data_IF_970437198203
#
_entry.id   IF_970437198203
#
_cell.length_a   1.000
_cell.length_b   1.000
_cell.length_c   1.000
_cell.angle_alpha   90.00
_cell.angle_beta   90.00
_cell.angle_gamma   90.00
#
_symmetry.space_group_name_H-M   'P 1'
#
loop_
_entity.id
_entity.type
_entity.pdbx_description
1 polymer ?
#
# COMPACT_ATOMS: atom_id res chain seq x y z
N UNK A 1 7.53 -16.94 3.35
CA UNK A 1 6.30 -18.02 3.67
C UNK A 1 6.68 -18.79 4.86
N UNK A 2 6.23 -19.14 5.19
CA UNK A 2 5.91 -19.70 6.45
C UNK A 2 4.62 -20.42 6.99
N UNK A 3 3.99 -21.40 7.00
CA UNK A 3 2.76 -22.41 8.11
C UNK A 3 3.25 -22.27 9.08
N UNK A 4 2.83 -21.94 9.86
CA UNK A 4 2.46 -21.86 11.53
C UNK A 4 2.04 -23.21 11.96
N UNK A 5 2.07 -23.80 13.44
CA UNK A 5 1.51 -24.81 13.80
C UNK A 5 0.23 -25.22 13.75
N UNK A 6 -0.56 -23.94 13.99
CA UNK A 6 -1.91 -24.06 13.52
C UNK A 6 -2.52 -23.35 12.57
N UNK A 7 -1.77 -23.59 11.35
CA UNK A 7 -2.24 -24.14 10.20
C UNK A 7 -2.48 -22.67 9.41
N UNK A 8 -1.83 -21.46 10.08
CA UNK A 8 -2.09 -20.08 9.65
C UNK A 8 -1.11 -20.09 8.18
N UNK A 9 -0.93 -19.74 7.40
CA UNK A 9 -0.12 -18.60 6.48
C UNK A 9 0.84 -17.43 6.65
N UNK A 10 1.91 -17.41 6.70
CA UNK A 10 2.60 -15.94 6.82
C UNK A 10 3.31 -15.92 5.99
N UNK A 11 2.88 -15.00 4.82
CA UNK A 11 3.97 -14.25 3.72
C UNK A 11 4.52 -13.06 4.08
N UNK A 12 5.66 -12.56 3.46
CA UNK A 12 6.52 -11.45 3.16
C UNK A 12 7.29 -11.61 1.89
N UNK A 13 7.26 -10.02 1.85
CA UNK A 13 8.15 -9.79 0.62
C UNK A 13 9.07 -8.56 0.64
N UNK A 14 10.06 -8.87 -0.26
CA UNK A 14 10.67 -7.56 -0.18
C UNK A 14 10.51 -6.94 -1.68
N UNK A 15 10.33 -5.79 -1.85
CA UNK A 15 10.19 -4.58 -2.79
C UNK A 15 10.94 -3.48 -2.70
N UNK A 16 10.61 -2.95 -3.86
CA UNK A 16 11.10 -1.43 -4.27
C UNK A 16 10.30 -0.61 -3.93
N UNK A 17 10.25 0.70 -2.77
CA UNK A 17 9.18 1.47 -2.51
C UNK A 17 9.21 2.66 -3.45
N UNK A 18 10.31 2.69 -4.90
CA UNK A 18 10.37 3.83 -5.46
C UNK A 18 10.49 2.59 -6.68
N UNK A 19 9.60 3.22 -7.78
CA UNK A 19 9.60 2.42 -9.18
C UNK A 19 10.26 3.45 -10.03
N UNK A 20 10.59 3.13 -11.55
CA UNK A 20 10.93 3.61 -12.44
C UNK A 20 9.65 3.73 -13.24
N UNK A 21 8.65 4.12 -14.28
CA UNK A 21 7.29 4.26 -14.79
C UNK A 21 8.48 3.74 -16.31
N UNK A 22 7.40 2.97 -16.48
CA UNK A 22 8.06 1.59 -17.58
C UNK A 22 8.25 2.81 -18.76
N UNK A 23 7.39 3.30 -19.23
CA UNK A 23 7.23 4.39 -20.40
C UNK A 23 8.35 5.83 -20.11
N UNK A 24 8.28 5.99 -18.78
CA UNK A 24 8.77 7.53 -18.74
C UNK A 24 10.43 7.17 -18.39
N UNK A 25 10.85 6.93 -17.10
CA UNK A 25 11.71 6.64 -16.82
C UNK A 25 11.35 7.25 -15.20
N UNK A 26 10.35 7.51 -14.82
CA UNK A 26 10.10 8.62 -13.96
C UNK A 26 10.14 8.39 -12.58
N UNK A 27 10.60 8.48 -11.86
CA UNK A 27 10.37 7.96 -10.71
C UNK A 27 9.06 8.34 -9.76
N UNK A 28 8.67 7.26 -9.25
CA UNK A 28 7.40 7.18 -8.86
C UNK A 28 7.04 6.09 -7.59
N UNK A 29 6.44 6.95 -6.70
CA UNK A 29 6.15 6.23 -5.24
C UNK A 29 4.91 4.79 -5.30
N UNK A 30 5.27 4.09 -5.34
CA UNK A 30 4.67 2.48 -5.72
C UNK A 30 4.94 1.56 -4.85
N UNK A 31 4.17 2.09 -3.50
CA UNK A 31 4.02 1.02 -2.43
C UNK A 31 2.73 0.89 -1.79
N UNK A 32 2.48 0.01 -0.58
CA UNK A 32 1.54 0.17 0.38
C UNK A 32 1.88 0.56 1.96
N UNK A 33 2.44 1.38 2.53
CA UNK A 33 2.66 1.65 3.74
C UNK A 33 1.97 2.78 4.05
N UNK A 34 1.59 3.16 3.07
CA UNK A 34 0.20 4.34 3.57
C UNK A 34 -0.81 3.08 4.70
N UNK A 35 -0.80 2.54 4.03
CA UNK A 35 -2.12 1.49 4.16
C UNK A 35 -1.95 -0.13 5.14
N UNK A 36 -0.84 -0.54 4.48
CA UNK A 36 -0.19 -1.93 5.24
C UNK A 36 0.92 -1.08 6.50
N UNK A 37 0.58 -0.33 7.32
CA UNK A 37 1.54 -0.08 8.32
C UNK A 37 0.27 -0.49 9.47
N UNK A 38 1.85 -1.29 10.74
CA UNK A 38 0.73 -0.88 11.51
C UNK A 38 0.62 0.31 12.69
N UNK A 39 0.96 1.42 11.78
CA UNK A 39 0.32 2.88 12.12
C UNK A 39 -0.59 3.51 11.54
N UNK A 40 -2.01 2.25 10.68
CA UNK A 40 -3.01 2.59 9.94
C UNK A 40 -3.94 1.83 10.94
N UNK A 41 -3.55 1.20 12.14
CA UNK A 41 -4.49 0.61 12.86
C UNK A 41 -4.92 1.39 14.12
N UNK A 42 -6.09 1.43 14.41
CA UNK A 42 -6.31 2.41 15.52
C UNK A 42 -5.26 1.92 17.14
N UNK A 43 -4.72 2.91 17.68
CA UNK A 43 -3.53 2.58 18.75
C UNK A 43 -4.01 1.40 19.80
N UNK A 44 -5.39 1.41 20.81
CA UNK A 44 -6.02 0.76 21.14
C UNK A 44 -6.02 -0.96 20.96
N UNK A 45 -6.69 -0.93 19.60
CA UNK A 45 -6.55 -2.19 18.83
C UNK A 45 -5.58 -2.57 18.42
N UNK A 46 -3.70 -1.58 18.29
CA UNK A 46 -3.10 -2.39 17.78
C UNK A 46 -2.12 -2.89 19.20
N UNK A 47 -2.21 -1.86 20.10
CA UNK A 47 -1.74 -2.34 21.40
C UNK A 47 -2.76 -3.77 21.52
N UNK A 48 -3.14 -4.07 21.68
CA UNK A 48 -3.76 -5.14 22.31
C UNK A 48 -3.73 -6.41 21.22
N UNK A 49 -3.55 -6.39 20.13
CA UNK A 49 -3.43 -7.09 19.27
C UNK A 49 -1.45 -7.31 19.45
N UNK A 50 -0.77 -6.36 19.71
CA UNK A 50 0.75 -6.86 19.99
C UNK A 50 0.92 -7.43 21.16
N UNK A 51 -0.10 -7.14 22.04
CA UNK A 51 0.09 -8.19 23.43
C UNK A 51 -0.55 -9.40 22.99
N UNK A 52 -1.48 -9.74 22.23
CA UNK A 52 -2.35 -10.88 22.48
C UNK A 52 -1.19 -12.06 21.27
N UNK A 53 -0.29 -11.37 20.22
CA UNK A 53 -0.01 -12.06 19.23
C UNK A 53 1.56 -11.61 19.15
N UNK A 54 1.80 -10.80 19.69
CA UNK A 54 3.13 -10.14 19.37
C UNK A 54 3.46 -9.14 18.20
N UNK A 55 5.10 -8.43 17.79
CA UNK A 55 4.47 -7.97 16.61
C UNK A 55 4.75 -8.59 15.34
N UNK A 56 4.97 -9.55 15.12
CA UNK A 56 4.82 -10.29 13.77
C UNK A 56 3.65 -11.01 13.94
N UNK A 57 2.69 -10.47 14.89
CA UNK A 57 1.60 -11.30 14.95
C UNK A 57 0.29 -10.53 14.24
N UNK A 58 0.72 -9.16 13.74
CA UNK A 58 0.01 -8.24 13.40
C UNK A 58 -0.55 -8.40 11.86
N UNK A 59 -1.75 -8.48 11.26
CA UNK A 59 -2.32 -9.22 10.01
C UNK A 59 -1.58 -8.25 8.76
N UNK A 60 -1.11 -6.97 9.18
CA UNK A 60 -0.10 -6.42 8.11
C UNK A 60 1.17 -5.80 8.66
N UNK A 61 2.16 -5.68 8.22
CA UNK A 61 3.56 -4.38 8.56
C UNK A 61 3.92 -4.27 7.67
N UNK A 62 4.92 -3.00 7.10
CA UNK A 62 5.60 -2.67 6.34
C UNK A 62 7.14 -2.66 7.69
N UNK A 63 7.94 -3.10 6.94
CA UNK A 63 9.55 -2.83 7.86
C UNK A 63 10.61 -2.40 6.64
N UNK A 64 11.31 -1.25 6.89
CA UNK A 64 12.64 -1.01 6.02
C UNK A 64 13.06 -2.51 5.57
N UNK A 65 13.55 -2.17 4.31
CA UNK A 65 13.79 -3.65 3.25
C UNK A 65 15.34 -4.55 4.10
N UNK A 66 16.08 -3.83 5.28
CA UNK A 66 16.47 -4.38 5.93
C UNK A 66 15.81 -5.24 7.71
N UNK A 67 14.72 -5.04 7.40
CA UNK A 67 13.80 -5.43 8.58
C UNK A 67 13.76 -4.79 9.43
N UNK A 68 14.38 -3.17 9.76
CA UNK A 68 14.32 -2.33 10.76
C UNK A 68 12.58 -1.83 11.03
N UNK A 69 12.36 -1.85 11.91
CA UNK A 69 10.65 -1.20 12.16
C UNK A 69 10.49 -0.07 11.46
N UNK A 70 9.73 0.60 10.94
CA UNK A 70 9.16 1.78 10.34
C UNK A 70 8.50 2.81 11.43
N UNK A 71 8.98 3.93 11.84
CA UNK A 71 8.45 4.33 12.83
C UNK A 71 6.83 5.26 12.66
N UNK A 72 6.56 5.46 13.53
CA UNK A 72 4.89 6.58 13.63
C UNK A 72 5.26 7.63 12.49
N UNK A 73 5.94 8.72 12.92
CA UNK A 73 6.49 9.65 12.56
C UNK A 73 6.79 9.68 10.88
N UNK A 74 7.63 8.40 9.96
CA UNK A 74 7.57 8.49 8.66
C UNK A 74 6.07 8.27 8.00
N UNK A 75 4.95 7.62 8.66
CA UNK A 75 4.08 6.85 8.25
C UNK A 75 3.44 8.48 8.09
N UNK A 76 3.19 9.11 9.33
CA UNK A 76 2.67 10.14 9.59
C UNK A 76 3.01 11.66 8.09
N UNK A 77 4.21 11.76 8.25
CA UNK A 77 5.06 12.42 7.37
C UNK A 77 4.28 11.92 5.88
N UNK A 78 4.40 10.67 5.14
CA UNK A 78 3.58 10.14 3.98
C UNK A 78 2.37 10.18 4.09
N UNK A 79 1.69 9.83 5.15
CA UNK A 79 -0.02 10.59 5.20
C UNK A 79 0.09 12.11 5.07
N UNK A 80 0.53 13.16 5.66
CA UNK A 80 0.54 14.00 4.90
C UNK A 80 0.79 14.34 3.82
N UNK A 81 1.70 14.10 3.05
CA UNK A 81 2.33 14.31 1.04
C UNK A 81 0.85 13.66 0.55
N UNK A 82 0.54 12.96 1.13
CA UNK A 82 -0.69 12.20 0.42
C UNK A 82 -2.18 13.05 0.43
N UNK A 83 -2.34 13.48 1.78
CA UNK A 83 -3.40 14.58 1.71
C UNK A 83 -3.37 15.73 0.63
N UNK A 84 -1.94 16.74 1.02
CA UNK A 84 -1.83 17.75 0.36
C UNK A 84 -1.30 17.50 -1.11
N UNK A 85 -1.55 16.21 -1.71
CA UNK A 85 -1.40 16.30 -2.75
C UNK A 85 -2.85 15.46 -3.58
N UNK A 86 -3.61 15.08 -2.66
CA UNK A 86 -4.87 14.11 -3.04
C UNK A 86 -6.03 15.48 -4.17
N UNK A 87 -6.57 15.00 -5.09
CA UNK A 87 -6.80 15.55 -5.78
C UNK A 87 -9.07 14.74 -5.68
N UNK A 88 -9.68 16.13 -5.20
CA UNK A 88 -11.21 15.12 -4.92
C UNK A 88 -11.90 15.86 -5.87
N UNK A 89 -12.78 14.48 -6.45
CA UNK A 89 -13.93 14.90 -7.63
C UNK A 89 -14.76 14.40 -6.99
N UNK A 90 -15.98 14.95 -7.08
CA UNK A 90 -17.04 14.37 -6.70
C UNK A 90 -17.42 13.59 -7.72
N UNK A 91 -18.09 12.31 -7.99
CA UNK A 91 -18.66 11.66 -9.00
C UNK A 91 -19.87 11.75 -9.47
N UNK A 92 -20.31 12.36 -10.47
CA UNK A 92 -21.45 12.51 -11.71
C UNK A 92 -21.78 10.72 -12.23
N UNK A 93 -22.80 11.20 -12.79
CA UNK A 93 -23.36 9.56 -13.52
C UNK A 93 -22.82 9.75 -14.98
N UNK A 94 -22.15 8.92 -15.03
CA UNK A 94 -21.40 8.97 -16.71
C UNK A 94 -20.22 9.82 -16.93
N UNK A 95 -19.67 9.82 -15.83
CA UNK A 95 -17.94 10.08 -15.41
C UNK A 95 -16.98 8.64 -15.51
N UNK A 96 -15.90 8.97 -16.06
CA UNK A 96 -14.90 8.13 -16.46
C UNK A 96 -13.52 8.92 -16.38
N UNK A 97 -12.72 8.21 -14.92
CA UNK A 97 -11.79 8.26 -14.69
C UNK A 97 -10.47 7.27 -15.17
N UNK A 98 -9.74 7.80 -16.08
CA UNK A 98 -8.78 7.00 -16.15
C UNK A 98 -7.24 7.25 -15.29
N UNK A 99 -6.62 6.04 -14.81
CA UNK A 99 -5.68 5.91 -13.80
C UNK A 99 -4.68 5.40 -14.70
N UNK A 100 -3.89 6.33 -14.45
CA UNK A 100 -2.13 5.44 -14.67
C UNK A 100 -1.99 4.96 -12.95
N UNK A 101 -2.28 3.83 -13.09
CA UNK A 101 -2.10 3.22 -11.53
C UNK A 101 -0.28 3.29 -11.28
N UNK A 102 0.59 2.90 -11.30
CA UNK A 102 2.20 3.33 -12.00
C UNK A 102 2.17 4.56 -10.96
N UNK A 103 1.62 5.65 -11.28
CA UNK A 103 2.35 6.83 -10.79
C UNK A 103 0.99 7.67 -9.77
N UNK A 104 0.13 7.08 -9.87
CA UNK A 104 -1.07 7.80 -9.13
C UNK A 104 -1.77 6.74 -8.13
N UNK A 105 -1.59 7.10 -6.88
CA UNK A 105 -2.31 6.13 -5.50
C UNK A 105 -3.41 7.08 -5.60
N UNK A 106 -4.90 6.00 -5.74
CA UNK A 106 -6.18 6.43 -5.23
C UNK A 106 -6.89 5.89 -4.11
N UNK A 107 -7.89 6.48 -4.24
CA UNK A 107 -8.49 5.66 -2.54
C UNK A 107 -9.84 6.39 -2.94
N UNK A 108 -10.51 5.86 -1.91
CA UNK A 108 -11.91 6.68 -1.85
C UNK A 108 -12.06 6.79 -0.43
N UNK A 109 -12.80 8.18 -0.18
CA UNK A 109 -13.46 9.11 0.88
C UNK A 109 -14.90 8.14 1.24
N UNK A 110 -15.18 8.72 2.81
CA UNK A 110 -16.19 8.04 3.15
C UNK A 110 -17.46 8.24 2.35
N UNK A 111 -18.73 7.53 2.45
CA UNK A 111 -19.94 7.90 1.30
C UNK A 111 -20.85 7.40 1.92
N UNK A 112 -22.07 7.77 2.18
CA UNK A 112 -23.54 7.30 2.59
C UNK A 112 -24.42 7.28 1.31
N UNK A 113 -25.55 6.12 1.78
CA UNK A 113 -26.52 5.87 0.04
C UNK A 113 -26.15 5.08 -0.59
N UNK A 114 -26.82 4.91 -1.88
CA UNK A 114 -26.54 4.19 -3.06
C UNK A 114 -25.10 4.91 -3.61
N UNK A 115 -24.54 3.57 -4.28
CA UNK A 115 -23.21 4.48 -4.82
C UNK A 115 -22.96 2.75 -5.62
N UNK A 116 -22.68 3.17 -7.05
CA UNK A 116 -22.14 2.18 -8.01
C UNK A 116 -20.94 3.00 -8.79
N UNK A 117 -20.18 2.56 -8.63
CA UNK A 117 -19.02 2.72 -9.79
C UNK A 117 -18.34 1.57 -10.12
N UNK A 118 -17.81 1.08 -11.58
CA UNK A 118 -17.69 0.03 -12.19
C UNK A 118 -16.18 0.07 -12.56
N UNK A 119 -15.24 -0.81 -12.94
CA UNK A 119 -13.84 -0.77 -12.76
C UNK A 119 -13.38 -1.61 -13.75
N UNK A 120 -12.66 -1.38 -14.89
CA UNK A 120 -11.99 -1.90 -15.85
C UNK A 120 -10.78 -2.06 -15.50
N UNK A 121 -9.56 -3.16 -15.76
CA UNK A 121 -8.20 -3.08 -15.39
C UNK A 121 -7.96 -3.68 -16.72
N UNK A 122 -6.80 -2.28 -17.19
CA UNK A 122 -6.15 -2.12 -18.21
C UNK A 122 -5.04 -3.50 -18.42
N UNK A 123 -4.48 -3.69 -19.76
CA UNK A 123 -3.16 -4.32 -19.72
C UNK A 123 -2.27 -4.40 -18.56
N UNK A 124 -2.00 -5.14 -18.00
CA UNK A 124 -0.98 -5.44 -16.80
C UNK A 124 0.39 -4.98 -17.18
N UNK A 125 0.67 -4.40 -16.58
CA UNK A 125 2.60 -3.81 -16.63
C UNK A 125 3.15 -4.73 -15.73
N UNK A 126 4.41 -5.38 -16.01
CA UNK A 126 5.55 -6.43 -15.42
C UNK A 126 5.93 -5.76 -14.35
N UNK A 127 6.09 -5.62 -13.32
CA UNK A 127 7.05 -5.21 -12.44
C UNK A 127 9.17 -4.86 -13.02
N UNK A 128 8.96 -6.32 -13.57
CA UNK A 128 10.53 -6.02 -14.06
C UNK A 128 10.66 -4.67 -15.15
N UNK A 129 9.84 -4.36 -16.02
CA UNK A 129 9.67 -3.39 -16.55
C UNK A 129 10.07 -2.07 -15.96
N UNK A 130 9.18 -1.65 -15.14
CA UNK A 130 9.69 -0.73 -14.13
C UNK A 130 10.98 -0.69 -12.92
N UNK A 131 12.02 -1.23 -13.78
CA UNK A 131 13.69 -0.89 -12.88
C UNK A 131 13.61 -0.86 -11.45
N UNK A 132 13.58 -2.04 -11.27
CA UNK A 132 13.53 -2.02 -9.88
C UNK A 132 14.50 -1.60 -8.97
N UNK A 133 14.56 -0.51 -7.99
CA UNK A 133 15.64 -0.35 -7.01
C UNK A 133 16.68 -1.83 -6.22
N UNK A 134 15.66 -2.76 -6.25
CA UNK A 134 16.33 -3.98 -6.22
C UNK A 134 15.71 -5.10 -6.50
N UNK A 135 15.92 -6.56 -6.70
CA UNK A 135 15.42 -7.85 -7.05
C UNK A 135 14.17 -7.70 -5.97
N UNK A 136 13.21 -8.44 -6.77
CA UNK A 136 11.95 -9.23 -5.94
C UNK A 136 12.51 -10.33 -5.53
N UNK A 137 12.87 -10.52 -4.13
CA UNK A 137 13.01 -11.38 -3.40
C UNK A 137 11.83 -12.26 -2.68
N UNK A 138 11.05 -12.95 -3.03
CA UNK A 138 9.83 -13.70 -2.16
C UNK A 138 10.69 -14.78 -1.73
N UNK A 139 10.99 -15.01 -0.42
CA UNK A 139 10.49 -16.10 0.44
C UNK A 139 9.45 -16.43 0.63
#
# INVERSE_FOLDING_TARGET
FEWQPDGALRTWQRRSAVTAHPLTGRRCWFNQIAFLSEWTIEPEVREYLVDVYGEDGLPFNTRFGDGDPINAGVVQVINQVYEANTVREPWQSGDLMLVDNIRTAHGRESFQGPREVLVAMADPVHLADCSLTIEVTGK
#
